data_IF_372630371541
#
_entry.id   IF_372630371541
#
_cell.length_a   1.000
_cell.length_b   1.000
_cell.length_c   1.000
_cell.angle_alpha   90.00
_cell.angle_beta   90.00
_cell.angle_gamma   90.00
#
_symmetry.space_group_name_H-M   'P 1'
#
loop_
_entity.id
_entity.type
_entity.pdbx_description
1 polymer ?
#
# COMPACT_ATOMS: atom_id res chain seq x y z
N UNK A 1 0.34 2.11 21.37
CA UNK A 1 0.09 1.02 19.62
C UNK A 1 -1.46 0.68 20.09
N UNK A 2 -2.03 1.52 19.33
CA UNK A 2 -3.20 1.32 18.68
C UNK A 2 -3.39 1.84 16.89
N UNK A 3 -2.76 0.51 16.34
CA UNK A 3 -2.32 0.74 14.97
C UNK A 3 -2.07 -0.59 14.21
N UNK A 4 -3.18 -0.67 13.81
CA UNK A 4 -3.09 -2.28 12.99
C UNK A 4 -4.85 -2.74 12.64
N UNK A 5 -5.46 -1.65 12.37
CA UNK A 5 -7.11 -1.78 12.07
C UNK A 5 -7.20 -1.64 10.40
N UNK A 6 -8.23 -2.36 10.10
CA UNK A 6 -9.35 -2.38 8.67
C UNK A 6 -9.00 -0.57 8.15
N UNK A 7 -9.40 0.20 9.30
CA UNK A 7 -9.33 1.44 8.34
C UNK A 7 -7.89 2.16 7.90
N UNK A 8 -7.21 1.61 8.95
CA UNK A 8 -5.59 2.36 8.65
C UNK A 8 -5.06 1.89 7.19
N UNK A 9 -5.52 0.30 6.55
CA UNK A 9 -5.14 0.10 5.79
C UNK A 9 -5.58 0.65 4.22
N UNK A 10 -7.15 0.79 4.73
CA UNK A 10 -7.94 1.75 3.57
C UNK A 10 -7.37 3.11 3.55
N UNK A 11 -6.60 3.97 4.03
CA UNK A 11 -6.91 4.81 4.47
C UNK A 11 -4.83 5.17 3.98
N UNK A 12 -4.25 3.94 4.04
CA UNK A 12 -2.75 3.66 3.41
C UNK A 12 -2.73 3.85 1.62
N UNK A 13 -3.49 2.41 1.62
CA UNK A 13 -4.08 2.76 0.27
C UNK A 13 -4.25 3.94 -0.62
N UNK A 14 -5.28 4.67 0.39
CA UNK A 14 -5.40 5.82 -0.49
C UNK A 14 -4.28 6.83 -0.40
N UNK A 15 -3.51 6.99 0.39
CA UNK A 15 -2.53 7.99 0.05
C UNK A 15 -1.13 7.26 -1.00
N UNK A 16 -1.18 5.68 -1.18
CA UNK A 16 -0.61 5.54 -2.39
C UNK A 16 -0.83 6.40 -2.92
N UNK A 17 -1.99 5.89 -3.61
CA UNK A 17 -2.58 6.32 -5.40
C UNK A 17 -2.93 7.95 -4.96
N UNK A 18 -3.10 8.36 -4.18
CA UNK A 18 -3.09 10.69 -4.42
C UNK A 18 -1.63 10.86 -4.23
N UNK A 19 -0.79 10.20 -3.27
CA UNK A 19 0.62 10.89 -3.04
C UNK A 19 1.89 10.14 -3.72
N UNK A 20 1.36 9.06 -3.64
CA UNK A 20 2.77 8.23 -4.05
C UNK A 20 3.75 8.40 -3.84
N UNK A 21 4.04 8.59 -1.94
CA UNK A 21 5.57 8.93 -1.48
C UNK A 21 5.92 7.67 -1.20
N UNK A 22 7.22 7.58 -0.65
CA UNK A 22 8.08 6.51 -0.52
C UNK A 22 7.48 6.24 1.09
N UNK A 23 7.04 6.72 1.95
CA UNK A 23 6.52 6.59 2.91
C UNK A 23 5.08 5.67 3.13
N UNK A 24 4.51 6.21 2.27
CA UNK A 24 3.00 5.34 2.04
C UNK A 24 3.28 4.22 1.61
N UNK A 25 4.27 4.00 0.71
CA UNK A 25 4.47 2.33 0.41
C UNK A 25 4.61 1.60 1.34
N UNK A 26 5.86 2.18 2.62
CA UNK A 26 6.56 1.29 3.92
C UNK A 26 5.64 0.98 4.19
N UNK A 27 4.67 2.32 4.63
CA UNK A 27 3.65 2.40 5.59
C UNK A 27 1.95 1.14 5.46
N UNK A 28 2.26 1.36 4.37
CA UNK A 28 1.07 -0.08 4.10
C UNK A 28 1.48 -1.36 3.57
N UNK A 29 3.05 -1.59 3.37
CA UNK A 29 3.72 -2.79 3.08
C UNK A 29 3.73 -3.44 4.77
N UNK A 30 4.35 -2.74 5.45
CA UNK A 30 4.50 -3.39 7.03
C UNK A 30 2.88 -3.71 7.76
N UNK A 31 2.08 -2.84 6.64
CA UNK A 31 0.74 -3.13 7.47
C UNK A 31 0.12 -3.94 6.92
N UNK A 32 0.03 -4.45 5.82
CA UNK A 32 -0.67 -5.32 5.15
C UNK A 32 0.03 -6.83 5.23
N UNK A 33 1.86 -6.81 5.57
CA UNK A 33 2.27 -7.75 6.32
C UNK A 33 1.54 -8.06 7.31
N UNK A 34 1.47 -6.71 8.63
CA UNK A 34 1.11 -7.17 10.00
C UNK A 34 -0.30 -7.83 10.05
N UNK A 35 -1.70 -7.55 9.10
CA UNK A 35 -2.54 -7.79 9.17
C UNK A 35 -2.32 -9.57 8.51
N UNK A 36 -1.88 -9.33 7.44
CA UNK A 36 -1.89 -10.40 6.75
C UNK A 36 -2.86 -10.18 5.63
N UNK A 37 -2.92 -11.39 4.69
CA UNK A 37 -3.19 -10.93 3.29
C UNK A 37 -4.80 -11.07 3.36
N UNK A 38 -5.19 -11.93 3.82
CA UNK A 38 -7.23 -12.14 4.56
C UNK A 38 -7.60 -10.73 4.51
N UNK A 39 -7.39 -10.69 5.93
CA UNK A 39 -7.68 -9.72 6.41
C UNK A 39 -7.43 -7.97 5.76
N UNK A 40 -6.74 -7.82 4.99
CA UNK A 40 -5.94 -6.37 4.31
C UNK A 40 -7.10 -6.69 3.02
N UNK A 41 -7.40 -8.02 2.11
CA UNK A 41 -8.25 -7.29 1.27
C UNK A 41 -10.22 -7.88 1.35
N UNK A 42 -10.04 -8.42 2.64
CA UNK A 42 -11.61 -8.42 3.22
C UNK A 42 -11.54 -6.56 3.79
N UNK A 43 -10.82 -5.83 4.01
CA UNK A 43 -10.85 -4.37 4.56
C UNK A 43 -10.91 -3.58 3.13
N UNK A 44 -9.83 -4.01 2.02
CA UNK A 44 -9.54 -3.18 0.79
C UNK A 44 -10.84 -2.93 -0.41
N UNK A 45 -11.33 -4.74 0.03
CA UNK A 45 -12.80 -4.51 -1.05
C UNK A 45 -14.06 -3.21 -1.33
N UNK A 46 -13.94 -2.60 0.00
CA UNK A 46 -14.50 -1.60 0.28
C UNK A 46 -13.71 -0.39 -0.09
N UNK A 47 -12.75 -0.05 -0.43
CA UNK A 47 -11.63 0.75 -1.19
C UNK A 47 -12.68 1.81 -1.95
N UNK A 48 -12.89 1.84 -2.79
CA UNK A 48 -13.55 2.33 -3.95
C UNK A 48 -14.98 2.62 -3.23
N UNK A 49 -15.56 2.22 -2.02
CA UNK A 49 -16.69 2.92 -1.59
C UNK A 49 -16.49 4.01 -0.87
N UNK A 50 -15.27 3.65 0.11
CA UNK A 50 -14.68 4.67 1.11
C UNK A 50 -14.12 6.23 0.69
N UNK A 51 -13.54 5.70 -0.47
CA UNK A 51 -12.73 6.37 -1.67
C UNK A 51 -13.22 6.82 -3.10
N UNK A 52 -14.27 7.27 -3.20
CA UNK A 52 -14.58 7.28 -4.74
C UNK A 52 -13.43 8.37 -5.30
N UNK A 53 -13.04 7.84 -6.65
CA UNK A 53 -12.68 8.86 -7.81
C UNK A 53 -13.49 9.53 -8.33
N UNK A 54 -13.53 11.06 -8.97
CA UNK A 54 -13.75 11.90 -9.92
C UNK A 54 -13.90 11.33 -11.50
N UNK A 55 -12.82 10.30 -11.94
CA UNK A 55 -12.96 9.96 -12.79
C UNK A 55 -13.90 8.81 -13.33
N UNK A 56 -14.42 7.95 -12.37
CA UNK A 56 -15.29 6.74 -12.61
C UNK A 56 -14.13 5.63 -12.13
N UNK A 57 -12.93 5.94 -12.41
CA UNK A 57 -11.71 4.94 -11.92
C UNK A 57 -11.87 4.08 -10.97
N UNK A 58 -11.57 3.10 -10.75
CA UNK A 58 -11.30 2.37 -9.52
C UNK A 58 -9.99 2.70 -8.85
N UNK A 59 -10.31 3.03 -7.27
CA UNK A 59 -8.87 3.09 -6.66
C UNK A 59 -8.15 1.76 -5.92
N UNK A 60 -9.00 1.07 -5.96
CA UNK A 60 -7.85 -0.38 -5.81
C UNK A 60 -7.52 -0.42 -7.47
N UNK A 61 -7.95 -0.60 -8.40
CA UNK A 61 -7.33 -1.07 -9.36
C UNK A 61 -6.02 -0.41 -9.51
N UNK A 62 -5.92 1.03 -8.78
CA UNK A 62 -4.93 2.09 -9.23
C UNK A 62 -3.80 1.75 -8.45
N UNK A 63 -4.54 1.24 -7.37
CA UNK A 63 -3.61 0.80 -6.05
C UNK A 63 -2.89 -0.12 -6.42
N UNK A 64 -3.74 -1.48 -7.10
CA UNK A 64 -2.95 -2.53 -7.56
C UNK A 64 -1.33 -2.24 -8.62
N UNK A 65 -2.28 -1.38 -9.59
CA UNK A 65 -0.91 -1.26 -10.73
C UNK A 65 0.57 -0.18 -9.85
N UNK A 66 0.15 0.77 -8.74
CA UNK A 66 1.09 1.06 -8.35
C UNK A 66 1.81 0.46 -7.60
N UNK A 67 0.94 -0.57 -6.72
CA UNK A 67 2.04 -1.53 -5.97
C UNK A 67 2.55 -2.07 -6.75
N UNK A 68 2.21 -2.83 -8.56
CA UNK A 68 3.05 -3.44 -9.14
C UNK A 68 4.61 -3.05 -9.25
N UNK A 69 4.35 -1.95 -9.64
CA UNK A 69 5.70 -1.42 -10.09
C UNK A 69 5.76 -0.05 -9.15
N UNK A 70 6.30 -0.08 -7.65
CA UNK A 70 6.25 1.25 -6.66
C UNK A 70 7.15 1.72 -7.42
N UNK A 71 6.47 3.11 -7.78
CA UNK A 71 7.78 4.20 -8.20
C UNK A 71 7.39 5.77 -7.82
N UNK A 72 7.60 6.10 -6.46
CA UNK A 72 7.16 6.70 -5.81
C UNK A 72 8.30 8.31 -6.08
N UNK A 73 7.66 9.22 -5.98
CA UNK A 73 7.90 10.53 -6.56
C UNK A 73 9.73 11.40 -6.10
N UNK A 74 9.18 10.47 -4.59
CA UNK A 74 10.49 11.09 -3.76
C UNK A 74 11.74 10.42 -3.48
N UNK A 75 11.52 8.94 -4.24
CA UNK A 75 12.40 7.72 -4.16
C UNK A 75 13.95 8.21 -4.22
N UNK A 76 14.59 9.54 -4.79
CA UNK A 76 15.97 9.51 -4.93
C UNK A 76 16.49 10.83 -3.99
N UNK A 77 15.21 11.59 -3.12
CA UNK A 77 15.70 12.49 -2.43
C UNK A 77 15.10 12.08 -1.09
N UNK A 78 15.00 10.69 -0.37
CA UNK A 78 14.79 10.55 0.47
C UNK A 78 15.82 9.37 1.36
N UNK A 79 16.48 10.09 2.40
CA UNK A 79 17.11 8.84 3.32
C UNK A 79 16.65 8.24 3.97
N UNK A 80 16.45 6.93 4.01
CA UNK A 80 15.26 5.99 4.92
C UNK A 80 16.01 5.89 5.96
N UNK A 81 17.00 6.14 6.55
CA UNK A 81 17.93 6.31 7.87
C UNK A 81 17.05 7.17 8.86
N UNK A 82 16.15 8.30 8.21
CA UNK A 82 15.83 9.48 8.90
C UNK A 82 13.91 8.72 9.28
N UNK A 83 14.00 7.78 8.82
CA UNK A 83 12.69 7.02 8.64
C UNK A 83 12.18 6.45 10.36
N UNK A 84 12.11 7.39 11.57
CA UNK A 84 11.67 6.96 12.68
C UNK A 84 10.88 5.60 12.88
N UNK A 85 12.34 4.96 13.93
CA UNK A 85 11.33 3.08 13.75
C UNK A 85 11.49 2.23 12.63
N UNK A 86 11.68 2.38 11.22
CA UNK A 86 11.78 1.46 10.75
C UNK A 86 12.51 0.50 10.71
N UNK A 87 12.49 -0.55 11.05
CA UNK A 87 12.97 -1.88 11.11
C UNK A 87 13.13 -3.54 9.77
N UNK A 88 14.16 -3.34 10.10
CA UNK A 88 14.48 -4.77 9.01
C UNK A 88 13.11 -5.44 8.64
N UNK A 89 12.50 -5.92 7.61
CA UNK A 89 13.54 -5.92 6.28
C UNK A 89 12.96 -4.52 5.55
N UNK A 90 11.86 -3.44 6.05
CA UNK A 90 11.20 -2.43 5.31
C UNK A 90 12.28 -1.56 4.97
N UNK A 91 13.22 -1.00 5.58
CA UNK A 91 14.42 0.09 5.01
C UNK A 91 15.12 -0.74 4.23
N UNK A 92 14.70 -1.99 3.25
CA UNK A 92 15.37 -1.81 1.94
C UNK A 92 14.23 -1.72 0.97
N UNK A 93 14.25 -0.77 0.14
CA UNK A 93 13.31 -0.02 -1.05
C UNK A 93 13.05 -1.68 -1.95
N UNK A 94 14.38 -2.35 -2.09
CA UNK A 94 14.06 -3.70 -3.09
C UNK A 94 13.30 -4.58 -2.23
N UNK A 95 12.95 -4.72 -1.20
CA UNK A 95 12.17 -5.10 -0.42
C UNK A 95 10.74 -5.07 -0.27
N UNK A 96 10.64 -3.56 -0.33
CA UNK A 96 9.44 -2.79 -0.79
C UNK A 96 8.67 -3.51 -2.28
N UNK A 97 9.50 -3.27 -2.92
CA UNK A 97 9.00 -3.24 -4.58
C UNK A 97 8.77 -4.92 -4.45
N UNK A 98 9.29 -5.89 -3.87
CA UNK A 98 8.98 -7.20 -4.00
C UNK A 98 7.75 -7.44 -3.46
N UNK A 99 7.43 -7.15 -2.07
CA UNK A 99 6.14 -7.09 -1.25
C UNK A 99 5.09 -6.09 -2.09
N UNK A 100 5.40 -5.56 -2.52
CA UNK A 100 4.13 -4.49 -3.08
C UNK A 100 4.15 -5.29 -4.45
N UNK A 101 4.73 -5.96 -5.04
CA UNK A 101 4.91 -6.67 -6.22
C UNK A 101 3.55 -7.45 -5.85
N UNK A 102 3.99 -8.49 -4.91
CA UNK A 102 3.25 -9.53 -4.43
C UNK A 102 1.60 -9.27 -3.91
N UNK A 103 1.41 -8.18 -3.19
CA UNK A 103 0.40 -7.81 -2.70
C UNK A 103 -0.48 -7.14 -3.82
N UNK A 104 -0.04 -6.16 -4.92
CA UNK A 104 -0.36 -6.35 -6.32
C UNK A 104 -1.06 -7.39 -7.07
N UNK A 105 0.03 -8.39 -7.00
CA UNK A 105 -0.72 -9.94 -6.97
C UNK A 105 -2.41 -10.26 -6.61
N UNK A 106 -2.07 -10.44 -5.16
CA UNK A 106 -3.25 -10.73 -5.19
C UNK A 106 -4.64 -9.75 -4.80
N UNK A 107 -4.03 -8.77 -4.72
CA UNK A 107 -5.42 -7.73 -5.38
C UNK A 107 -6.19 -7.46 -6.54
N UNK A 108 -5.26 -8.07 -7.34
CA UNK A 108 -5.33 -8.38 -8.76
C UNK A 108 -6.35 -10.11 -9.10
N UNK A 109 -5.96 -10.90 -8.27
CA UNK A 109 -6.71 -11.83 -8.09
C UNK A 109 -8.00 -11.57 -7.59
N UNK A 110 -8.03 -10.88 -6.47
CA UNK A 110 -9.45 -10.85 -6.09
C UNK A 110 -10.17 -9.37 -7.17
N UNK A 111 -9.35 -8.83 -7.73
CA UNK A 111 -10.51 -8.29 -8.82
C UNK A 111 -10.88 -8.93 -9.74
N UNK A 112 -10.36 -9.93 -10.22
CA UNK A 112 -10.77 -10.98 -11.09
C UNK A 112 -11.79 -11.88 -10.95
N UNK A 113 -12.05 -12.28 -9.55
CA UNK A 113 -13.18 -13.46 -9.22
C UNK A 113 -14.37 -12.58 -8.67
#
# INVERSE_FOLDING_TARGET
>A
MKKGSMDEILRKAYLIVKRNATRDFIDFIALFDHLGVEKSLQALVNLDDFYPQENEESMLRQLAIQLAEPKPWDLTQTDLSHYKSLQKPYTDWNEIKRRGNLASIRIMEMLLN
#
